data_IF_476417683541
#
_entry.id   IF_476417683541
#
_cell.length_a   1.000
_cell.length_b   1.000
_cell.length_c   1.000
_cell.angle_alpha   90.00
_cell.angle_beta   90.00
_cell.angle_gamma   90.00
#
_symmetry.space_group_name_H-M   'P 1'
#
loop_
_entity.id
_entity.type
_entity.pdbx_description
1 polymer ?
#
# COMPACT_ATOMS: atom_id res chain seq x y z
N UNK A 1 2.98 -5.51 -17.45
CA UNK A 1 2.41 -6.16 -16.30
C UNK A 1 3.37 -6.96 -15.66
N UNK A 2 3.62 -8.50 -15.72
CA UNK A 2 4.73 -8.85 -15.05
C UNK A 2 5.99 -8.51 -14.44
N UNK A 3 6.82 -7.59 -15.61
CA UNK A 3 8.14 -6.80 -15.19
C UNK A 3 7.31 -5.46 -13.77
N UNK A 4 6.48 -4.92 -14.20
CA UNK A 4 6.05 -4.02 -13.33
C UNK A 4 5.58 -4.29 -11.72
N UNK A 5 5.32 -6.11 -11.79
CA UNK A 5 4.66 -6.45 -10.60
C UNK A 5 6.33 -7.45 -9.75
N UNK A 6 7.28 -7.87 -10.79
CA UNK A 6 8.12 -8.27 -10.56
C UNK A 6 9.62 -7.18 -9.65
N UNK A 7 9.38 -6.38 -10.35
CA UNK A 7 10.16 -5.12 -9.71
C UNK A 7 9.92 -4.13 -8.93
N UNK A 8 8.44 -4.68 -8.51
CA UNK A 8 7.57 -3.87 -7.31
C UNK A 8 7.91 -4.62 -6.31
N UNK A 9 7.39 -5.76 -6.42
CA UNK A 9 8.14 -7.04 -5.23
C UNK A 9 9.71 -6.95 -4.78
N UNK A 10 10.22 -7.18 -5.68
CA UNK A 10 12.03 -6.74 -5.57
C UNK A 10 12.45 -5.57 -4.60
N UNK A 11 11.57 -4.49 -5.18
CA UNK A 11 11.92 -2.84 -4.38
C UNK A 11 10.89 -3.10 -2.32
N UNK A 12 10.10 -4.04 -2.89
CA UNK A 12 9.10 -4.35 -1.35
C UNK A 12 10.23 -5.15 -0.56
N UNK A 13 10.75 -6.51 -1.37
CA UNK A 13 11.33 -7.22 0.02
C UNK A 13 12.95 -6.25 0.41
N UNK A 14 13.56 -4.97 -0.57
CA UNK A 14 14.37 -4.66 -0.06
C UNK A 14 14.41 -3.50 1.44
N UNK A 15 13.43 -2.97 0.60
CA UNK A 15 13.08 -1.74 1.78
C UNK A 15 11.46 -1.83 2.57
N UNK A 16 10.88 -2.77 3.06
CA UNK A 16 10.00 -3.14 3.35
C UNK A 16 9.37 -2.74 3.20
N UNK A 17 9.07 -1.73 2.33
CA UNK A 17 7.31 -0.87 2.14
C UNK A 17 7.76 -0.14 0.33
N UNK A 18 7.39 -0.37 -0.85
CA UNK A 18 7.52 -0.49 -2.07
C UNK A 18 7.06 -0.75 -3.09
N UNK A 19 5.47 -2.01 -3.16
CA UNK A 19 5.17 -2.65 -4.00
C UNK A 19 4.50 -1.70 -4.60
N UNK A 20 3.46 -1.20 -3.41
CA UNK A 20 2.05 -0.38 -3.84
C UNK A 20 2.36 1.12 -4.56
N UNK A 21 3.99 1.31 -3.83
CA UNK A 21 4.48 2.83 -4.19
C UNK A 21 5.02 2.93 -5.74
N UNK A 22 5.45 1.83 -5.90
CA UNK A 22 5.57 1.79 -7.76
C UNK A 22 4.57 1.42 -8.23
N UNK A 23 3.65 0.44 -8.17
CA UNK A 23 3.00 -0.83 -8.87
C UNK A 23 1.24 -0.01 -9.00
N UNK A 24 1.36 1.41 -7.69
CA UNK A 24 -0.26 1.43 -8.10
C UNK A 24 0.10 2.51 -9.28
N UNK A 25 1.04 3.91 -9.42
CA UNK A 25 0.79 4.31 -10.15
C UNK A 25 1.09 4.16 -11.49
N UNK A 26 1.92 2.84 -12.16
CA UNK A 26 2.56 2.60 -12.90
C UNK A 26 0.82 1.79 -13.49
N UNK A 27 0.17 1.24 -12.83
CA UNK A 27 -1.00 0.56 -13.02
C UNK A 27 -1.90 1.35 -13.65
N UNK A 28 -2.18 2.49 -12.61
CA UNK A 28 -2.87 3.75 -12.99
C UNK A 28 -2.65 4.20 -14.39
N UNK A 29 -2.09 4.26 -14.65
CA UNK A 29 -1.33 4.95 -16.32
C UNK A 29 -1.35 3.80 -17.39
N UNK A 30 -0.98 2.87 -17.02
CA UNK A 30 -1.10 1.71 -18.43
C UNK A 30 -1.91 0.91 -18.22
N UNK A 31 -2.30 -0.01 -16.51
CA UNK A 31 -3.28 -1.00 -16.78
C UNK A 31 -3.77 -0.50 -15.86
N UNK A 32 -5.11 0.17 -15.86
CA UNK A 32 -5.96 0.28 -14.81
C UNK A 32 -6.29 -0.72 -14.42
N UNK A 33 -6.84 -2.26 -15.13
CA UNK A 33 -7.23 -3.35 -14.43
C UNK A 33 -6.46 -3.50 -13.20
N UNK A 34 -5.63 -3.02 -13.03
CA UNK A 34 -4.46 -3.79 -12.12
C UNK A 34 -5.06 -3.15 -10.51
N UNK A 35 -6.02 -1.95 -10.37
CA UNK A 35 -6.23 -0.89 -9.52
C UNK A 35 -7.66 -0.67 -9.13
N UNK A 36 -7.85 -0.92 -7.74
CA UNK A 36 -7.28 -1.46 -6.84
C UNK A 36 -7.40 -2.59 -6.36
N UNK A 37 -7.93 -3.74 -6.96
CA UNK A 37 -8.35 -4.94 -6.39
C UNK A 37 -6.88 -5.81 -6.77
N UNK A 38 -6.79 -6.26 -8.00
CA UNK A 38 -5.33 -7.08 -7.73
C UNK A 38 -3.99 -6.61 -7.14
N UNK A 39 -3.65 -5.09 -7.15
CA UNK A 39 -2.57 -4.98 -6.57
C UNK A 39 -2.33 -4.88 -4.93
N UNK A 40 -3.84 -4.72 -4.63
CA UNK A 40 -4.46 -4.66 -2.96
C UNK A 40 -4.03 -5.87 -2.23
N UNK A 41 -4.97 -7.01 -3.84
CA UNK A 41 -4.63 -8.85 -3.01
C UNK A 41 -2.93 -8.79 -3.32
N UNK A 42 -2.35 -8.98 -4.31
CA UNK A 42 -0.91 -8.81 -4.65
C UNK A 42 -0.13 -8.27 -3.30
N UNK A 43 -0.26 -6.98 -3.21
CA UNK A 43 0.65 -6.34 -1.81
C UNK A 43 0.25 -6.21 -0.38
N UNK A 44 -0.70 -7.12 -0.12
CA UNK A 44 -1.80 -7.87 1.27
C UNK A 44 -1.07 -9.37 0.87
N UNK A 45 -0.88 -10.00 0.46
CA UNK A 45 0.32 -11.06 0.43
C UNK A 45 1.39 -11.00 0.68
N UNK A 46 2.20 -9.91 -0.10
CA UNK A 46 3.37 -9.87 0.16
C UNK A 46 3.92 -9.28 1.55
N UNK A 47 2.80 -9.15 2.22
CA UNK A 47 2.68 -7.68 3.32
C UNK A 47 2.81 -8.79 4.46
N UNK A 48 1.97 -9.84 4.25
CA UNK A 48 1.20 -11.07 5.12
C UNK A 48 2.79 -12.18 5.14
N UNK A 49 3.58 -12.35 4.14
CA UNK A 49 4.63 -12.92 4.37
C UNK A 49 5.50 -12.37 4.65
N UNK A 50 5.88 -11.45 4.53
CA UNK A 50 6.95 -10.31 5.38
C UNK A 50 6.81 -10.53 6.81
N UNK A 51 5.82 -10.49 7.39
CA UNK A 51 4.60 -10.47 8.66
C UNK A 51 5.24 -12.06 9.24
N UNK A 52 5.32 -13.24 8.49
CA UNK A 52 4.89 -14.36 8.80
C UNK A 52 6.94 -15.18 9.21
N UNK A 53 7.46 -14.14 8.23
CA UNK A 53 8.85 -14.46 8.41
C UNK A 53 9.46 -14.20 10.25
N UNK A 54 8.64 -13.14 11.00
CA UNK A 54 9.08 -12.67 11.96
C UNK A 54 7.97 -12.85 13.14
N UNK A 55 7.09 -13.67 13.07
CA UNK A 55 5.78 -13.74 13.15
C UNK A 55 5.89 -13.42 14.89
N UNK A 56 6.68 -13.56 16.25
CA UNK A 56 6.59 -14.03 16.96
C UNK A 56 6.85 -11.91 17.61
N UNK A 57 7.27 -11.65 16.33
CA UNK A 57 7.64 -9.36 17.04
C UNK A 57 6.63 -8.97 16.73
N UNK A 58 5.18 -9.62 16.06
CA UNK A 58 3.66 -9.14 15.84
C UNK A 58 3.35 -8.90 17.10
N UNK A 59 3.36 -7.26 17.55
CA UNK A 59 2.50 -6.38 18.81
C UNK A 59 0.94 -6.71 18.20
N UNK A 60 0.36 -7.71 18.35
CA UNK A 60 -1.28 -7.69 18.51
C UNK A 60 -1.81 -6.77 19.11
N UNK A 61 -1.63 -5.81 20.10
CA UNK A 61 -2.82 -5.26 20.71
C UNK A 61 -2.61 -4.20 19.90
N UNK A 62 -1.33 -3.67 18.85
CA UNK A 62 -1.57 -2.37 18.08
C UNK A 62 -2.24 -2.82 17.09
N UNK A 63 -1.97 -4.48 16.29
CA UNK A 63 -2.35 -5.05 14.90
C UNK A 63 -4.05 -4.37 15.14
N UNK A 64 -4.75 -5.15 16.14
CA UNK A 64 -5.79 -4.89 16.20
C UNK A 64 -6.48 -3.22 16.33
N UNK A 65 -6.55 -2.47 16.87
CA UNK A 65 -6.67 -1.20 17.15
C UNK A 65 -6.48 -0.45 15.54
N UNK A 66 -5.11 -1.05 14.91
CA UNK A 66 -5.13 -0.47 13.69
C UNK A 66 -5.91 -0.41 12.45
N UNK A 67 -6.47 -2.29 12.88
CA UNK A 67 -7.21 -2.96 11.67
C UNK A 67 -8.46 -2.35 11.86
N UNK A 68 -9.12 -2.09 12.95
CA UNK A 68 -10.15 -1.38 13.45
C UNK A 68 -10.33 -0.07 12.80
N UNK A 69 -9.36 0.68 12.86
CA UNK A 69 -9.15 2.44 12.19
C UNK A 69 -9.13 1.83 10.87
N UNK A 70 -8.97 0.59 10.00
CA UNK A 70 -8.83 0.49 8.77
C UNK A 70 -9.90 0.10 8.18
N UNK A 71 -10.65 -0.87 8.57
CA UNK A 71 -12.28 -0.98 8.96
C UNK A 71 -12.78 0.36 8.12
N UNK A 72 -12.81 0.92 8.99
CA UNK A 72 -13.47 2.69 9.33
C UNK A 72 -12.78 2.99 7.87
N UNK A 73 -11.60 3.79 7.48
CA UNK A 73 -10.91 3.76 6.46
C UNK A 73 -11.38 3.58 5.14
N UNK A 74 -11.10 2.06 5.27
CA UNK A 74 -11.86 1.18 4.06
C UNK A 74 -13.17 1.76 3.21
N UNK A 75 -13.94 1.48 4.52
CA UNK A 75 -15.93 1.85 4.04
C UNK A 75 -15.58 3.48 3.37
N UNK A 76 -14.89 4.43 4.09
CA UNK A 76 -14.78 5.84 3.49
C UNK A 76 -14.10 5.44 1.89
N UNK A 77 -13.33 4.40 2.02
CA UNK A 77 -12.72 4.78 0.97
C UNK A 77 -13.82 4.04 -0.53
N UNK A 78 -13.97 3.28 -0.26
CA UNK A 78 -14.99 2.31 -0.81
C UNK A 78 -16.62 3.58 -1.09
N UNK A 79 -17.15 4.29 -0.17
CA UNK A 79 -17.97 4.92 -0.69
C UNK A 79 -17.15 6.20 -1.83
N UNK A 80 -16.28 6.90 -1.40
CA UNK A 80 -15.40 7.56 -2.35
C UNK A 80 -15.68 6.91 -3.65
N UNK A 81 -15.28 5.42 -4.08
CA UNK A 81 -15.39 5.06 -4.98
C UNK A 81 -16.43 5.22 -5.50
N UNK A 82 -17.92 4.78 -4.69
CA UNK A 82 -18.91 4.56 -5.49
C UNK A 82 -19.42 5.75 -5.63
N UNK A 83 -19.64 6.79 -4.72
CA UNK A 83 -20.46 8.44 -4.88
C UNK A 83 -19.33 9.28 -6.03
N UNK A 84 -18.42 9.66 -5.96
CA UNK A 84 -17.17 10.41 -6.34
C UNK A 84 -17.04 10.06 -8.00
N UNK A 85 -17.04 10.95 -8.53
CA UNK A 85 -17.18 11.14 -10.17
C UNK A 85 -15.88 10.88 -10.60
N UNK A 86 -15.52 10.22 -11.77
CA UNK A 86 -13.82 9.84 -11.97
C UNK A 86 -12.61 11.14 -11.63
N UNK A 87 -13.30 12.18 -11.97
CA UNK A 87 -12.42 13.62 -11.72
C UNK A 87 -12.07 13.28 -10.17
N UNK A 88 -12.86 13.90 -9.32
CA UNK A 88 -12.79 14.22 -8.41
C UNK A 88 -12.09 13.13 -7.38
N UNK A 89 -12.29 11.62 -7.75
CA UNK A 89 -11.72 10.56 -7.25
C UNK A 89 -10.07 10.11 -8.00
N UNK A 90 -9.28 10.47 -9.37
CA UNK A 90 -8.46 11.02 -9.05
C UNK A 90 -7.50 12.26 -8.61
N UNK A 91 -8.77 13.09 -8.26
CA UNK A 91 -7.97 14.35 -7.37
C UNK A 91 -7.33 13.96 -5.92
N UNK A 92 -8.73 13.48 -5.50
CA UNK A 92 -8.70 12.32 -4.07
C UNK A 92 -7.34 11.44 -3.81
N UNK A 93 -7.45 10.44 -4.75
CA UNK A 93 -6.15 9.13 -5.10
C UNK A 93 -4.98 9.82 -5.20
N UNK A 94 -4.81 11.41 -6.03
CA UNK A 94 -3.35 11.95 -6.34
C UNK A 94 -3.34 12.78 -5.17
N UNK A 95 -3.89 13.09 -4.39
CA UNK A 95 -3.49 14.13 -2.99
C UNK A 95 -3.51 12.74 -1.83
N UNK A 96 -4.29 11.59 -1.97
CA UNK A 96 -3.85 10.68 -0.68
C UNK A 96 -2.03 10.47 -1.14
N UNK A 97 -1.64 9.95 -2.19
CA UNK A 97 -0.29 9.43 -2.25
C UNK A 97 0.72 10.98 -2.23
N UNK A 98 0.36 11.96 -2.43
CA UNK A 98 1.51 13.50 -2.40
C UNK A 98 1.52 13.19 -0.53
N UNK A 99 0.32 13.37 0.04
CA UNK A 99 0.20 12.96 1.62
C UNK A 99 0.75 12.18 2.01
N UNK A 100 0.74 10.70 1.36
CA UNK A 100 1.96 9.59 1.73
C UNK A 100 3.29 9.97 1.56
N UNK A 101 3.31 10.89 0.47
CA UNK A 101 5.01 11.03 0.21
C UNK A 101 5.52 12.17 1.33
N UNK A 102 4.92 13.16 1.54
CA UNK A 102 4.99 14.35 2.06
C UNK A 102 5.58 13.08 3.73
N UNK A 103 4.82 12.56 4.28
CA UNK A 103 4.82 12.16 5.56
C UNK A 103 5.78 11.01 5.86
N UNK A 104 6.13 10.04 4.23
CA UNK A 104 7.67 9.58 4.52
C UNK A 104 8.54 10.64 4.11
N UNK A 105 8.68 11.46 3.78
CA UNK A 105 9.76 12.40 3.41
C UNK A 105 10.12 13.14 4.89
N UNK A 106 9.29 13.89 5.35
CA UNK A 106 9.44 14.77 6.43
C UNK A 106 9.57 14.05 7.73
N UNK A 107 9.57 12.88 7.55
CA UNK A 107 10.08 11.76 8.97
C UNK A 107 9.64 12.63 10.13
N UNK A 108 8.07 12.71 10.32
CA UNK A 108 7.48 13.18 10.93
C UNK A 108 7.49 12.58 12.26
N UNK A 109 7.74 12.52 13.68
CA UNK A 109 7.63 12.23 15.00
C UNK A 109 5.99 12.11 15.46
N UNK A 110 5.47 11.27 15.99
CA UNK A 110 4.04 11.00 16.11
C UNK A 110 4.43 10.18 17.33
N UNK A 111 4.03 10.46 18.59
CA UNK A 111 3.97 9.43 19.69
C UNK A 111 3.11 8.58 19.67
N UNK A 112 3.52 6.85 19.87
CA UNK A 112 2.58 5.90 19.84
C UNK A 112 0.96 5.97 20.50
N UNK A 113 -0.07 6.33 20.29
CA UNK A 113 -1.07 6.54 21.40
C UNK A 113 -2.39 5.41 20.26
N UNK A 114 -2.96 4.95 21.37
CA UNK A 114 -4.03 4.44 20.59
C UNK A 114 -5.18 5.14 19.48
N UNK A 115 -5.27 6.28 20.23
CA UNK A 115 -6.01 7.75 19.00
C UNK A 115 -4.86 7.62 17.57
N UNK A 116 -3.29 7.74 17.97
CA UNK A 116 -2.55 7.79 17.04
C UNK A 116 -2.82 6.64 16.06
N UNK A 117 -3.01 5.55 16.52
CA UNK A 117 -2.90 4.52 15.59
C UNK A 117 -4.40 4.32 15.03
N UNK A 118 -5.42 4.46 15.70
CA UNK A 118 -6.63 4.23 15.11
C UNK A 118 -6.80 6.04 13.49
N UNK A 119 -6.14 6.32 14.03
CA UNK A 119 -6.14 7.53 12.53
C UNK A 119 -4.95 6.92 11.87
N UNK A 120 -4.35 6.65 11.65
CA UNK A 120 -3.10 5.62 11.26
C UNK A 120 -3.77 4.74 10.52
N UNK A 121 -4.84 4.16 11.06
CA UNK A 121 -5.20 2.91 10.98
C UNK A 121 -6.32 3.53 9.59
N UNK A 122 -7.25 4.52 10.21
CA UNK A 122 -8.06 5.26 9.37
C UNK A 122 -7.49 5.68 7.93
N UNK A 123 -6.27 6.51 7.67
CA UNK A 123 -5.81 6.82 6.60
C UNK A 123 -5.47 5.85 5.82
N UNK A 124 -4.83 4.61 6.65
CA UNK A 124 -3.92 3.68 5.72
C UNK A 124 -4.91 2.84 5.21
N UNK A 125 -6.15 2.68 5.67
CA UNK A 125 -7.64 2.40 5.13
C UNK A 125 -8.10 2.59 4.01
N UNK A 126 -8.32 4.15 4.33
CA UNK A 126 -8.92 4.96 3.15
C UNK A 126 -7.71 5.20 1.28
N UNK A 127 -6.27 5.14 2.30
CA UNK A 127 -5.53 5.42 1.22
C UNK A 127 -4.71 3.42 0.63
N UNK A 128 -4.98 2.59 1.26
CA UNK A 128 -5.04 1.62 0.64
C UNK A 128 -6.02 1.12 -0.08
N UNK A 129 -7.78 1.42 -0.01
CA UNK A 129 -8.63 0.82 -0.71
C UNK A 129 -8.78 1.94 -1.98
N UNK A 130 -8.28 2.92 -2.00
CA UNK A 130 -8.35 3.94 -3.17
C UNK A 130 -6.93 3.51 -4.08
N UNK A 131 -5.84 3.17 -3.86
CA UNK A 131 -4.31 3.81 -4.09
C UNK A 131 -3.79 2.15 -4.06
N UNK A 132 -4.25 1.30 -3.63
CA UNK A 132 -3.74 0.13 -2.99
C UNK A 132 -2.41 0.31 -2.15
N UNK A 133 -1.88 1.58 -2.01
CA UNK A 133 -0.83 1.44 -0.78
C UNK A 133 -0.99 2.19 1.08
N UNK A 134 -1.23 1.90 1.52
CA UNK A 134 -1.72 1.96 2.79
C UNK A 134 -0.76 2.52 3.60
N UNK A 135 0.53 1.88 3.45
CA UNK A 135 1.56 1.83 4.55
C UNK A 135 2.61 2.89 5.03
N UNK A 136 2.11 4.44 4.64
CA UNK A 136 2.76 5.66 5.12
C UNK A 136 2.32 6.08 6.30
N UNK A 137 1.15 5.82 6.65
CA UNK A 137 0.98 6.27 8.15
C UNK A 137 1.35 5.29 8.84
N UNK A 138 1.59 4.30 8.65
CA UNK A 138 2.16 3.08 9.80
C UNK A 138 3.63 3.69 10.18
N UNK A 139 3.79 3.81 8.76
CA UNK A 139 5.67 4.04 9.01
C UNK A 139 6.29 5.54 9.80
N UNK A 140 4.98 6.03 10.51
CA UNK A 140 5.32 7.14 11.35
C UNK A 140 4.62 6.91 12.52
N UNK A 141 3.66 5.98 12.80
CA UNK A 141 3.47 5.89 13.84
C UNK A 141 4.12 4.64 15.03
N UNK A 142 4.68 3.95 14.12
CA UNK A 142 5.35 2.72 14.33
C UNK A 142 7.09 2.98 14.26
N UNK A 143 7.64 3.91 14.07
CA UNK A 143 8.63 4.04 13.63
C UNK A 143 9.95 4.21 14.70
N UNK A 144 9.45 4.12 15.95
CA UNK A 144 10.46 3.75 17.48
C UNK A 144 10.73 1.95 17.31
N UNK A 145 9.56 1.45 16.54
CA UNK A 145 9.61 0.20 17.16
C UNK A 145 10.84 -0.51 16.59
N UNK A 146 11.59 -2.12 16.55
CA UNK A 146 12.30 -2.50 16.46
C UNK A 146 12.39 -3.21 15.41
N UNK A 147 13.46 -2.92 13.78
CA UNK A 147 13.42 -3.13 12.44
C UNK A 147 12.58 -4.33 12.14
N UNK A 148 12.38 -5.47 13.14
CA UNK A 148 11.75 -6.71 13.26
C UNK A 148 10.41 -6.25 13.53
N UNK A 149 9.73 -5.97 14.75
CA UNK A 149 8.12 -5.61 15.60
C UNK A 149 7.92 -4.65 14.18
N UNK A 150 8.34 -4.04 13.20
CA UNK A 150 7.60 -3.05 12.47
C UNK A 150 6.93 -3.79 11.62
N UNK A 151 8.12 -4.43 10.81
CA UNK A 151 8.05 -4.91 9.49
C UNK A 151 6.87 -5.96 9.81
N UNK A 152 6.80 -6.95 10.71
CA UNK A 152 5.95 -8.17 11.66
C UNK A 152 4.65 -7.54 12.06
N UNK A 153 4.56 -6.46 12.34
CA UNK A 153 3.39 -5.72 12.46
C UNK A 153 2.66 -4.82 11.80
N UNK A 154 3.46 -4.09 10.91
CA UNK A 154 3.02 -3.28 9.71
C UNK A 154 2.58 -4.61 8.34
N UNK A 155 3.51 -5.32 8.43
CA UNK A 155 3.30 -6.51 7.26
C UNK A 155 1.65 -7.29 8.05
N UNK A 156 1.33 -7.50 9.26
CA UNK A 156 -0.04 -7.96 9.56
C UNK A 156 -1.32 -7.24 9.07
N UNK A 157 -0.72 -6.06 9.76
CA UNK A 157 -1.95 -4.95 9.81
C UNK A 157 -2.23 -4.47 8.09
N UNK A 158 -1.40 -4.61 7.11
CA UNK A 158 -1.34 -4.84 5.84
C UNK A 158 -2.03 -5.55 5.24
N UNK A 159 -1.72 -6.51 5.64
CA UNK A 159 -2.14 -8.09 5.26
C UNK A 159 -3.92 -8.12 5.30
N UNK A 160 -3.73 -8.44 6.99
CA UNK A 160 -5.39 -8.62 7.35
C UNK A 160 -6.42 -7.21 6.90
N UNK A 161 -5.54 -6.13 6.70
CA UNK A 161 -6.48 -4.86 6.11
C UNK A 161 -6.27 -4.83 4.68
N UNK A 162 -5.95 -5.49 4.16
CA UNK A 162 -6.29 -6.07 2.32
C UNK A 162 -7.41 -6.77 2.32
N UNK A 163 -7.53 -8.10 3.26
CA UNK A 163 -8.45 -8.84 3.18
C UNK A 163 -10.01 -7.98 3.65
N UNK A 164 -10.11 -7.52 4.61
CA UNK A 164 -10.83 -6.18 4.99
C UNK A 164 -11.11 -5.28 3.87
N UNK A 165 -10.37 -4.60 2.99
CA UNK A 165 -10.89 -3.67 2.10
C UNK A 165 -10.83 -4.38 0.95
N UNK A 166 -10.53 -5.51 0.62
CA UNK A 166 -10.96 -6.62 -1.09
C UNK A 166 -12.34 -7.20 -0.49
N UNK A 167 -12.56 -7.16 0.74
CA UNK A 167 -14.50 -7.48 0.99
C UNK A 167 -15.05 -6.40 0.78
N UNK A 168 -15.00 -5.28 1.11
CA UNK A 168 -15.47 -4.33 1.27
C UNK A 168 -15.20 -3.96 -0.71
N UNK A 169 -14.81 -3.89 -1.33
CA UNK A 169 -14.47 -3.74 -2.51
C UNK A 169 -15.20 -5.09 -3.44
N UNK A 170 -15.64 -6.26 -3.05
CA UNK A 170 -16.32 -7.49 -3.58
C UNK A 170 -17.67 -6.67 -3.47
N UNK A 171 -17.88 -6.47 -1.87
CA UNK A 171 -19.32 -5.86 -1.83
C UNK A 171 -19.77 -4.82 -2.40
N UNK A 172 -18.85 -3.74 -3.12
CA UNK A 172 -19.44 -2.95 -3.85
C UNK A 172 -19.22 -3.21 -5.55
N UNK A 173 -18.81 -4.47 -5.86
CA UNK A 173 -18.50 -4.89 -7.24
C UNK A 173 -17.55 -4.69 -7.73
N UNK A 174 -16.47 -4.15 -7.19
CA UNK A 174 -14.98 -3.61 -7.67
C UNK A 174 -14.01 -4.53 -7.62
N UNK A 175 -14.40 -5.60 -7.34
CA UNK A 175 -13.47 -6.78 -6.92
C UNK A 175 -14.24 -8.06 -7.38
N UNK A 176 -13.73 -8.89 -8.20
CA UNK A 176 -14.47 -10.09 -8.20
C UNK A 176 -13.49 -11.80 -8.87
N UNK A 177 -13.82 -12.17 -9.57
CA UNK A 177 -12.92 -14.00 -10.25
C UNK A 177 -12.36 -13.23 -10.53
N UNK A 178 -12.46 -12.15 -11.48
CA UNK A 178 -11.50 -11.62 -12.79
C UNK A 178 -10.20 -10.94 -12.21
N UNK A 179 -10.12 -10.40 -11.08
CA UNK A 179 -9.20 -9.70 -10.40
C UNK A 179 -8.39 -10.24 -9.57
N UNK A 180 -9.31 -11.29 -9.11
CA UNK A 180 -8.61 -12.84 -8.43
C UNK A 180 -7.70 -13.54 -9.17
N UNK A 181 -8.10 -14.29 -10.09
CA UNK A 181 -7.58 -14.52 -11.59
C UNK A 181 -6.70 -13.79 -12.00
N UNK A 182 -6.62 -12.58 -12.14
CA UNK A 182 -5.26 -11.89 -12.75
C UNK A 182 -4.65 -11.68 -11.36
N UNK A 183 -4.42 -11.52 -9.97
CA UNK A 183 -3.57 -11.78 -9.29
C UNK A 183 -2.77 -13.13 -9.01
N UNK A 184 -3.68 -14.11 -9.37
CA UNK A 184 -3.01 -15.24 -9.37
C UNK A 184 -2.10 -15.85 -10.57
N UNK A 185 -2.29 -15.02 -11.83
CA UNK A 185 -1.60 -15.32 -12.79
C UNK A 185 -0.44 -14.32 -12.77
N UNK A 186 -0.33 -13.35 -11.99
CA UNK A 186 0.93 -12.58 -11.67
C UNK A 186 1.58 -12.80 -10.57
N UNK A 187 0.93 -13.93 -9.94
CA UNK A 187 1.51 -14.54 -8.00
C UNK A 187 3.44 -15.11 -9.12
N UNK A 188 3.37 -15.27 -9.94
CA UNK A 188 4.84 -16.22 -10.04
C UNK A 188 5.65 -14.98 -9.98
N UNK A 189 5.09 -13.93 -10.80
CA UNK A 189 5.87 -12.71 -11.00
C UNK A 189 6.49 -11.77 -9.32
N UNK A 190 5.52 -12.33 -8.68
CA UNK A 190 5.88 -11.52 -7.19
C UNK A 190 6.44 -12.18 -6.36
N UNK A 191 6.19 -13.63 -6.37
CA UNK A 191 7.24 -14.38 -5.79
C UNK A 191 8.48 -14.55 -6.50
N UNK A 192 9.05 -14.03 -7.30
CA UNK A 192 10.11 -14.53 -8.11
C UNK A 192 11.14 -13.31 -7.59
N UNK A 193 10.31 -12.02 -7.87
CA UNK A 193 10.47 -10.79 -7.35
C UNK A 193 11.20 -10.49 -6.01
N UNK A 194 9.98 -10.95 -5.03
CA UNK A 194 10.22 -11.13 -3.42
C UNK A 194 11.46 -12.04 -3.10
N UNK A 195 11.37 -13.26 -3.88
CA UNK A 195 13.10 -14.13 -3.58
C UNK A 195 13.86 -13.71 -3.76
N UNK A 196 13.84 -12.98 -5.08
CA UNK A 196 15.15 -12.29 -5.55
C UNK A 196 15.44 -11.24 -4.61
N UNK A 197 14.56 -10.34 -4.00
CA UNK A 197 15.28 -9.74 -2.83
C UNK A 197 15.78 -9.62 -1.62
N UNK A 198 16.04 -11.26 -1.35
CA UNK A 198 16.36 -11.50 0.20
C UNK A 198 18.39 -11.32 -0.98
N UNK A 199 18.41 -11.61 -1.95
CA UNK A 199 19.86 -11.63 -1.92
C UNK A 199 20.31 -9.88 -3.21
N UNK A 200 19.27 -9.05 -3.05
CA UNK A 200 19.32 -7.55 -3.39
C UNK A 200 19.78 -6.88 -2.49
N UNK A 201 19.23 -7.17 -1.25
CA UNK A 201 18.96 -6.92 -0.19
C UNK A 201 20.68 -6.05 0.62
N UNK A 202 21.69 -7.41 0.52
CA UNK A 202 23.14 -7.09 0.97
C UNK A 202 23.54 -6.72 -0.15
N UNK A 203 23.18 -5.87 -1.41
CA UNK A 203 24.06 -4.91 -2.56
C UNK A 203 23.57 -3.83 -2.68
N UNK A 204 21.80 -3.26 -2.18
CA UNK A 204 21.39 -2.40 -2.67
C UNK A 204 21.02 -1.15 -1.28
N UNK A 205 21.01 -0.29 -0.90
CA UNK A 205 20.71 0.73 -0.06
C UNK A 205 19.05 0.50 0.47
N UNK A 206 18.79 0.55 1.10
CA UNK A 206 17.04 0.89 1.01
C UNK A 206 16.75 1.62 1.12
N UNK A 207 17.85 3.06 1.37
CA UNK A 207 17.68 4.26 1.76
C UNK A 207 17.48 4.72 0.29
N UNK A 208 18.54 4.48 -0.28
CA UNK A 208 18.60 4.83 -2.05
C UNK A 208 17.03 4.03 -2.68
N UNK A 209 16.56 3.18 -2.70
CA UNK A 209 15.54 2.71 -3.02
C UNK A 209 14.36 3.39 -2.54
N UNK A 210 13.96 3.72 -1.11
CA UNK A 210 13.07 4.60 -0.51
C UNK A 210 12.77 5.80 -1.07
N UNK A 211 14.03 6.45 -1.71
CA UNK A 211 13.71 7.85 -1.76
C UNK A 211 13.44 8.13 -3.72
N UNK A 212 13.97 6.56 -4.30
CA UNK A 212 13.46 6.78 -5.74
C UNK A 212 12.12 6.52 -5.57
N UNK A 213 11.31 5.26 -4.77
CA UNK A 213 10.09 5.07 -4.73
C UNK A 213 9.24 6.33 -4.36
N UNK A 214 9.86 7.24 -3.65
CA UNK A 214 8.94 8.23 -2.99
C UNK A 214 9.32 9.44 -4.25
N UNK A 215 9.82 9.56 -5.27
CA UNK A 215 10.36 10.37 -6.26
C UNK A 215 9.14 10.04 -7.42
N UNK A 216 9.27 8.69 -8.05
CA UNK A 216 8.48 8.14 -8.69
C UNK A 216 6.72 8.38 -8.42
N UNK A 217 6.27 8.33 -7.45
CA UNK A 217 5.40 8.39 -6.77
C UNK A 217 4.61 9.96 -7.02
N UNK A 218 5.54 10.66 -6.20
CA UNK A 218 5.26 12.21 -6.43
C UNK A 218 5.18 12.36 -8.13
N UNK A 219 5.97 12.24 -8.88
CA UNK A 219 5.74 11.88 -10.03
C UNK A 219 4.26 11.72 -10.76
N UNK A 220 4.56 10.60 -10.47
CA UNK A 220 2.78 9.79 -10.85
C UNK A 220 1.79 10.99 -10.45
N UNK A 221 1.53 10.97 -9.18
CA UNK A 221 0.37 11.70 -8.61
C UNK A 221 0.65 12.90 -9.42
N UNK A 222 1.64 13.94 -9.11
CA UNK A 222 1.41 15.04 -10.04
C UNK A 222 0.97 15.36 -11.59
N UNK A 223 1.25 13.67 -12.00
CA UNK A 223 1.29 14.06 -13.46
C UNK A 223 -0.43 13.59 -13.47
N UNK A 224 -0.89 12.62 -12.60
CA UNK A 224 -2.38 12.61 -12.85
C UNK A 224 -3.43 13.80 -12.13
N UNK A 225 -2.58 14.65 -11.49
CA UNK A 225 -3.16 15.64 -10.79
C UNK A 225 -3.36 16.77 -12.26
N UNK A 226 -2.31 17.17 -12.72
CA UNK A 226 -1.90 17.97 -13.89
C UNK A 226 -2.68 17.44 -15.18
N UNK A 227 -3.32 15.95 -15.30
CA UNK A 227 -4.18 15.70 -16.14
C UNK A 227 -5.27 15.79 -16.04
N UNK A 228 -5.51 15.71 -14.75
CA UNK A 228 -7.06 15.84 -14.35
C UNK A 228 -7.37 17.57 -14.47
N UNK A 229 -6.19 18.48 -14.25
CA UNK A 229 -6.57 19.84 -14.55
C UNK A 229 -6.89 20.31 -15.67
N UNK A 230 -6.04 19.68 -16.83
CA UNK A 230 -6.25 19.97 -18.33
C UNK A 230 -7.20 19.38 -19.13
N UNK A 231 -8.04 18.30 -18.39
CA UNK A 231 -8.97 17.81 -18.84
C UNK A 231 -10.35 17.98 -18.45
N UNK A 232 -10.23 18.70 -17.30
CA UNK A 232 -11.47 19.10 -16.49
C UNK A 232 -12.42 20.76 -16.53
#
# INVERSE_FOLDING_TARGET
MGATIFVGACLQGVGGIGFAMLAAPLAAMFFPQLVPGPLLAMGGCLSLLAALREREAIAWRLTGTALLGRTLGGLIGVLAIAWLRPQWLAVVFSLSILLAVALSALGWRVRPSAGNLAIAGTASGFMATLTSAGAPPFAIVMQHMSPAAMRATVGCILGGGAVLSLAMLAGAGRFGIADLTLSALLAPFLLAGFAVSSRLKARVSAVAVRRLLLALCAAGAIAVLVRVVLQG
#
